data_IF_611397736861
#
_entry.id   IF_611397736861
#
_cell.length_a   1.000
_cell.length_b   1.000
_cell.length_c   1.000
_cell.angle_alpha   90.00
_cell.angle_beta   90.00
_cell.angle_gamma   90.00
#
_symmetry.space_group_name_H-M   'P 1'
#
loop_
_entity.id
_entity.type
_entity.pdbx_description
1 polymer ?
#
# COMPACT_ATOMS: atom_id res chain seq x y z
N UNK A 1 -11.57 20.26 5.42
CA UNK A 1 -10.26 18.97 5.26
C UNK A 1 -11.53 18.29 6.18
N UNK A 2 -11.85 17.03 6.02
CA UNK A 2 -12.38 16.63 6.23
C UNK A 2 -11.47 15.45 7.46
N UNK A 3 -11.13 15.69 8.74
CA UNK A 3 -10.98 15.03 9.36
C UNK A 3 -11.16 13.57 10.06
N UNK A 4 -10.54 12.60 8.97
CA UNK A 4 -10.86 10.93 9.40
C UNK A 4 -9.88 10.49 10.08
N UNK A 5 -10.02 9.93 10.69
CA UNK A 5 -9.09 9.30 11.95
C UNK A 5 -9.39 6.99 10.72
N UNK A 6 -8.07 7.16 10.42
CA UNK A 6 -8.17 5.56 9.91
C UNK A 6 -7.09 4.82 10.29
N UNK A 7 -7.38 3.59 10.32
CA UNK A 7 -6.55 2.39 10.50
C UNK A 7 -4.94 2.40 9.75
N UNK A 8 -3.76 2.06 10.54
CA UNK A 8 -2.40 1.27 9.75
C UNK A 8 -2.80 0.86 8.39
N UNK A 9 -3.77 -0.43 8.43
CA UNK A 9 -3.75 -0.84 7.25
C UNK A 9 -4.66 -0.18 5.98
N UNK A 10 -5.71 0.77 6.65
CA UNK A 10 -6.60 1.65 5.94
C UNK A 10 -5.47 2.56 5.36
N UNK A 11 -4.62 2.56 5.70
CA UNK A 11 -3.96 3.71 5.17
C UNK A 11 -2.84 3.31 4.19
N UNK A 12 -2.39 2.23 4.80
CA UNK A 12 -1.53 1.24 3.77
C UNK A 12 -2.16 0.88 2.22
N UNK A 13 -3.69 0.33 2.32
CA UNK A 13 -4.53 0.22 1.29
C UNK A 13 -4.96 1.35 0.36
N UNK A 14 -5.03 2.84 1.33
CA UNK A 14 -5.46 4.03 0.33
C UNK A 14 -4.05 4.30 -0.18
N UNK A 15 -2.54 4.05 0.04
CA UNK A 15 -1.66 3.86 -0.46
C UNK A 15 -1.30 3.32 -1.74
N UNK A 16 -1.55 1.48 -1.50
CA UNK A 16 -2.09 0.54 -2.80
C UNK A 16 -2.99 1.54 -3.95
N UNK A 17 -4.29 1.94 -3.56
CA UNK A 17 -4.71 2.21 -4.76
C UNK A 17 -4.60 3.55 -5.39
N UNK A 18 -3.65 4.96 -4.74
CA UNK A 18 -3.07 5.79 -4.84
C UNK A 18 -1.94 5.10 -6.42
N UNK A 19 -1.25 4.56 -5.81
CA UNK A 19 -0.33 3.70 -7.11
C UNK A 19 -0.87 2.80 -7.81
N UNK A 20 -1.71 2.02 -7.57
CA UNK A 20 -2.58 1.58 -9.17
C UNK A 20 -3.32 2.26 -9.80
N UNK A 21 -3.87 3.46 -9.46
CA UNK A 21 -4.01 4.31 -10.08
C UNK A 21 -3.10 5.59 -10.65
N UNK A 22 -1.92 5.36 -10.04
CA UNK A 22 -0.56 5.85 -11.07
C UNK A 22 -0.05 4.68 -12.19
N UNK A 23 -0.25 3.55 -11.87
CA UNK A 23 0.12 2.60 -12.93
C UNK A 23 -0.50 2.41 -14.00
N UNK A 24 -1.91 2.58 -13.88
CA UNK A 24 -2.73 2.77 -14.59
C UNK A 24 -3.22 4.22 -16.04
N UNK A 25 -2.60 4.92 -15.15
CA UNK A 25 -2.39 6.12 -16.14
C UNK A 25 -0.70 6.18 -16.96
N UNK A 26 0.40 5.46 -16.29
CA UNK A 26 1.46 5.26 -16.76
C UNK A 26 1.93 4.17 -17.47
N UNK A 27 1.34 3.37 -17.29
CA UNK A 27 1.60 1.78 -17.21
C UNK A 27 2.95 1.35 -17.13
N UNK A 28 4.18 2.35 -15.99
CA UNK A 28 5.23 2.19 -15.74
C UNK A 28 5.50 0.43 -14.89
N UNK A 29 6.53 0.04 -15.88
CA UNK A 29 6.70 -1.53 -15.37
C UNK A 29 7.47 -1.56 -13.76
N UNK A 30 8.10 -0.65 -13.55
CA UNK A 30 8.72 -0.29 -11.95
C UNK A 30 7.10 0.02 -10.74
N UNK A 31 6.39 0.66 -11.42
CA UNK A 31 4.91 0.53 -10.09
C UNK A 31 4.71 -0.60 -10.10
N UNK A 32 4.26 -1.42 -11.68
CA UNK A 32 3.72 -2.39 -11.35
C UNK A 32 4.66 -3.44 -11.13
N UNK A 33 5.40 -3.56 -10.74
CA UNK A 33 6.71 -4.66 -10.05
C UNK A 33 6.15 -4.30 -8.28
N UNK A 34 5.95 -3.05 -8.37
CA UNK A 34 6.38 -2.49 -7.19
C UNK A 34 4.34 -3.01 -6.36
N UNK A 35 3.66 -2.64 -7.33
CA UNK A 35 2.41 -3.26 -7.08
C UNK A 35 2.41 -4.65 -6.55
N UNK A 36 2.51 -5.40 -7.63
CA UNK A 36 2.82 -7.19 -7.16
C UNK A 36 3.22 -7.38 -6.10
N UNK A 37 4.69 -6.70 -5.32
CA UNK A 37 4.69 -6.87 -4.13
C UNK A 37 4.24 -6.13 -2.84
N UNK A 38 3.20 -5.36 -2.90
CA UNK A 38 2.34 -4.61 -2.09
C UNK A 38 0.94 -5.43 -2.47
N UNK A 39 0.48 -6.18 -2.97
CA UNK A 39 -1.01 -6.85 -3.16
C UNK A 39 -1.20 -7.31 -2.23
N UNK A 40 -2.41 -7.11 -1.42
CA UNK A 40 -2.64 -7.32 -0.16
C UNK A 40 -3.84 -8.50 -0.01
N UNK A 41 -4.10 -8.64 -1.53
CA UNK A 41 -5.56 -9.23 -1.56
C UNK A 41 -5.32 -10.85 -1.73
N UNK A 42 -3.60 -11.37 -1.99
CA UNK A 42 -3.52 -12.33 -1.82
C UNK A 42 -3.50 -13.77 -0.87
N UNK A 43 -3.44 -13.16 0.35
CA UNK A 43 -3.93 -13.54 1.35
C UNK A 43 -5.47 -14.06 1.63
N UNK A 44 -5.87 -14.68 2.27
CA UNK A 44 -7.48 -15.12 2.70
C UNK A 44 -8.14 -13.86 3.69
N UNK A 45 -6.89 -13.42 4.40
CA UNK A 45 -7.30 -12.78 5.56
C UNK A 45 -7.64 -11.34 5.32
N UNK A 46 -6.59 -10.86 3.88
CA UNK A 46 -6.52 -9.90 3.63
C UNK A 46 -5.48 -8.67 4.16
N UNK A 47 -4.76 -9.37 5.13
CA UNK A 47 -4.14 -8.44 5.97
C UNK A 47 -2.24 -8.44 5.77
N UNK A 48 -2.07 -7.28 5.10
CA UNK A 48 -0.72 -6.79 4.50
C UNK A 48 -0.23 -7.50 2.99
N UNK A 49 0.92 -7.50 2.94
CA UNK A 49 1.34 -7.23 1.79
C UNK A 49 1.88 -8.66 1.03
N UNK A 50 1.77 -8.73 -0.38
CA UNK A 50 2.41 -9.86 -0.90
C UNK A 50 3.93 -10.42 -0.44
N UNK A 51 4.29 -9.20 -0.01
CA UNK A 51 5.89 -9.39 0.83
C UNK A 51 5.93 -9.38 1.80
N UNK A 52 6.20 -9.86 2.78
CA UNK A 52 6.35 -9.55 4.20
C UNK A 52 7.21 -8.27 4.72
N UNK A 53 8.38 -8.24 4.12
CA UNK A 53 9.30 -7.24 4.54
C UNK A 53 8.37 -5.59 3.96
N UNK A 54 7.48 -5.54 3.04
CA UNK A 54 7.30 -4.40 2.79
C UNK A 54 6.12 -3.69 4.12
N UNK A 55 5.79 -4.75 4.71
CA UNK A 55 4.94 -4.38 5.70
C UNK A 55 5.95 -3.34 6.85
N UNK A 56 6.94 -3.70 7.47
CA UNK A 56 7.66 -3.19 8.26
C UNK A 56 8.18 -1.95 8.02
N UNK A 57 8.40 -1.42 5.98
CA UNK A 57 8.47 -0.41 5.45
C UNK A 57 7.95 0.13 5.84
N UNK A 58 5.87 -0.16 5.25
CA UNK A 58 5.22 1.03 5.66
C UNK A 58 5.30 1.29 7.30
N UNK A 59 5.04 0.70 7.90
CA UNK A 59 5.18 1.17 9.71
C UNK A 59 6.28 2.13 9.72
N UNK A 60 7.56 1.36 9.25
CA UNK A 60 8.83 3.00 9.41
C UNK A 60 8.15 3.78 8.51
N UNK A 61 7.24 4.12 7.07
CA UNK A 61 7.08 5.32 6.66
C UNK A 61 5.87 6.25 7.25
N UNK A 62 5.15 4.92 8.24
CA UNK A 62 3.65 5.60 9.20
C UNK A 62 4.58 6.19 10.00
N UNK A 63 5.50 5.66 10.76
CA UNK A 63 6.05 6.42 11.88
C UNK A 63 6.54 7.46 11.47
N UNK A 64 7.27 7.88 10.42
CA UNK A 64 7.58 9.49 10.55
C UNK A 64 6.84 10.36 9.96
N UNK A 65 5.66 10.00 9.91
CA UNK A 65 4.77 10.62 10.02
C UNK A 65 3.76 11.29 11.34
N UNK A 66 3.64 10.80 11.85
CA UNK A 66 3.61 10.78 13.17
C UNK A 66 4.77 11.70 14.41
#
# INVERSE_FOLDING_TARGET
>A
MDNKMITIEQAYKAMFYFLEHEYELTKSDDIGCLLGSMDWTIWDDSIGPADPAMWEDWLAAVKRTL
#
